data_IF_877386696883
#
_entry.id   IF_877386696883
#
_cell.length_a   1.000
_cell.length_b   1.000
_cell.length_c   1.000
_cell.angle_alpha   90.00
_cell.angle_beta   90.00
_cell.angle_gamma   90.00
#
_symmetry.space_group_name_H-M   'P 1'
#
loop_
_entity.id
_entity.type
_entity.pdbx_description
1 polymer ?
#
# COMPACT_ATOMS: atom_id res chain seq x y z
N UNK A 1 59.29 -25.36 24.51
CA UNK A 1 58.76 -23.95 24.82
C UNK A 1 59.23 -23.80 23.45
N UNK A 2 58.48 -23.15 22.60
CA UNK A 2 57.11 -22.06 23.18
C UNK A 2 56.22 -22.54 21.69
N UNK A 3 55.14 -22.56 21.70
CA UNK A 3 54.09 -21.92 21.38
C UNK A 3 53.88 -20.87 20.42
N UNK A 4 53.35 -21.01 19.00
CA UNK A 4 51.83 -21.17 18.22
C UNK A 4 51.86 -19.61 18.26
N UNK A 5 50.73 -19.35 17.36
CA UNK A 5 49.90 -18.43 16.90
C UNK A 5 49.45 -18.87 15.67
N UNK A 6 48.06 -19.47 15.79
CA UNK A 6 47.54 -19.80 14.49
C UNK A 6 46.54 -17.82 14.72
N UNK A 7 46.51 -17.71 13.42
CA UNK A 7 46.28 -16.23 13.26
C UNK A 7 45.13 -16.82 12.52
N UNK A 8 43.90 -16.40 13.59
CA UNK A 8 42.71 -16.48 13.36
C UNK A 8 42.46 -15.22 12.25
N UNK A 9 41.59 -15.58 10.98
CA UNK A 9 41.20 -14.77 10.35
C UNK A 9 39.55 -14.67 11.04
N UNK A 10 38.85 -13.75 11.37
CA UNK A 10 37.71 -13.69 11.80
C UNK A 10 37.00 -12.94 10.95
N UNK A 11 36.05 -13.49 10.20
CA UNK A 11 34.97 -12.88 8.81
C UNK A 11 34.46 -11.91 8.96
N UNK A 12 34.22 -10.58 8.61
CA UNK A 12 34.12 -9.13 8.56
C UNK A 12 32.75 -9.96 7.47
N UNK A 13 31.43 -10.03 8.27
CA UNK A 13 30.43 -10.64 6.75
C UNK A 13 29.36 -9.59 7.19
N UNK A 14 29.48 -8.90 8.27
CA UNK A 14 28.43 -8.37 8.95
C UNK A 14 28.03 -7.03 7.73
N UNK A 15 28.57 -6.36 6.62
CA UNK A 15 28.58 -5.48 5.82
C UNK A 15 27.54 -5.65 4.63
N UNK A 16 27.60 -6.93 4.11
CA UNK A 16 27.39 -7.22 2.90
C UNK A 16 25.36 -7.13 2.91
N UNK A 17 25.10 -7.88 4.25
CA UNK A 17 23.18 -7.73 4.16
C UNK A 17 23.05 -6.56 4.67
N UNK A 18 23.79 -5.74 5.67
CA UNK A 18 22.79 -4.48 5.95
C UNK A 18 23.04 -3.40 4.34
N UNK A 19 24.33 -3.38 3.72
CA UNK A 19 24.38 -3.00 2.65
C UNK A 19 23.18 -2.99 1.58
N UNK A 20 23.16 -4.49 1.22
CA UNK A 20 21.86 -5.23 0.38
C UNK A 20 20.39 -4.49 0.95
N UNK A 21 20.28 -4.58 2.02
CA UNK A 21 18.70 -3.85 2.25
C UNK A 21 18.51 -2.56 2.71
N UNK A 22 19.52 -1.64 3.06
CA UNK A 22 19.36 -0.33 2.98
C UNK A 22 19.42 -0.04 0.88
N UNK A 23 19.47 -1.13 0.04
CA UNK A 23 19.61 -0.78 -1.62
C UNK A 23 18.45 -1.08 -1.79
N UNK A 24 17.79 -2.47 -0.62
CA UNK A 24 16.21 -2.42 -1.28
C UNK A 24 15.13 -1.30 -0.67
N UNK A 25 15.48 -0.89 0.23
CA UNK A 25 14.96 0.08 1.05
C UNK A 25 14.83 1.73 0.12
N UNK A 26 15.89 1.72 -0.49
CA UNK A 26 16.38 2.75 -1.27
C UNK A 26 15.51 2.32 -2.56
N UNK A 27 15.57 1.20 -2.89
CA UNK A 27 15.08 1.30 -4.64
C UNK A 27 13.40 1.24 -4.70
N UNK A 28 12.50 1.13 -3.56
CA UNK A 28 11.11 1.10 -2.91
C UNK A 28 10.69 2.62 -1.99
N UNK A 29 11.64 3.28 -1.90
CA UNK A 29 11.51 4.84 -1.31
C UNK A 29 12.43 5.90 -2.25
N UNK A 30 11.89 6.23 -3.00
CA UNK A 30 12.30 7.89 -3.69
C UNK A 30 12.06 8.67 -3.58
N UNK A 31 12.79 9.86 -3.43
CA UNK A 31 12.88 10.81 -2.91
C UNK A 31 13.10 12.09 -3.75
N UNK A 32 12.03 13.57 -4.05
CA UNK A 32 12.36 14.10 -4.82
C UNK A 32 12.30 15.41 -3.99
N UNK A 33 13.24 16.63 -4.87
CA UNK A 33 13.44 17.60 -4.07
C UNK A 33 12.93 18.59 -5.21
N UNK A 34 12.17 19.61 -4.16
CA UNK A 34 11.73 20.86 -5.59
C UNK A 34 12.09 22.25 -4.66
N UNK A 35 12.95 23.23 -5.24
CA UNK A 35 13.10 24.45 -5.03
C UNK A 35 12.49 25.60 -5.41
N UNK A 36 11.99 26.88 -5.33
CA UNK A 36 11.17 27.84 -5.94
C UNK A 36 12.84 28.80 -5.74
N UNK A 37 12.41 29.76 -6.70
CA UNK A 37 13.46 31.44 -6.78
C UNK A 37 13.33 31.78 -5.52
N UNK A 38 12.25 31.56 -4.82
CA UNK A 38 11.81 32.04 -3.79
C UNK A 38 12.87 31.89 -2.47
N UNK A 39 13.51 30.72 -2.39
CA UNK A 39 13.56 29.72 -1.67
C UNK A 39 12.89 28.64 -0.73
N UNK A 40 12.01 28.77 -1.37
CA UNK A 40 10.57 27.63 -0.44
C UNK A 40 11.30 26.53 -1.00
N UNK A 41 11.41 24.99 -0.38
CA UNK A 41 11.99 23.81 -0.89
C UNK A 41 10.86 22.57 -0.24
N UNK A 42 11.02 22.27 -1.21
CA UNK A 42 9.77 20.78 -0.86
C UNK A 42 10.37 19.68 -1.21
N UNK A 43 10.51 18.35 -0.47
CA UNK A 43 10.90 17.36 -0.35
C UNK A 43 10.01 16.49 -0.67
N UNK A 44 9.29 15.69 -1.47
CA UNK A 44 8.39 14.02 -1.73
C UNK A 44 8.87 13.26 -1.56
N UNK A 45 8.99 12.38 -0.50
CA UNK A 45 9.05 10.95 -0.92
C UNK A 45 7.87 9.95 -0.26
N UNK A 46 8.25 9.29 -2.10
CA UNK A 46 6.76 8.07 -1.90
C UNK A 46 7.50 6.83 -1.69
N UNK A 47 7.16 5.80 -1.03
CA UNK A 47 7.48 4.36 -0.59
C UNK A 47 6.36 3.58 -0.92
N UNK A 48 6.35 2.55 -1.77
CA UNK A 48 5.61 1.47 -2.19
C UNK A 48 6.13 0.03 -1.32
N UNK A 49 4.68 -0.42 -0.44
CA UNK A 49 5.51 -1.02 0.34
C UNK A 49 5.41 -2.98 0.06
N UNK A 50 6.23 -2.95 -1.14
CA UNK A 50 6.64 -4.40 -1.70
C UNK A 50 7.09 -5.57 -0.30
N UNK A 51 6.98 -6.63 -0.92
CA UNK A 51 6.99 -7.83 -0.02
C UNK A 51 8.71 -7.61 0.11
N UNK A 52 9.95 -7.77 -0.56
CA UNK A 52 11.11 -7.40 0.02
C UNK A 52 11.61 -5.99 0.62
N UNK A 53 10.55 -4.65 0.40
CA UNK A 53 10.72 -4.01 1.43
C UNK A 53 10.35 -3.88 2.52
N UNK A 54 9.46 -4.83 2.63
CA UNK A 54 8.73 -5.14 4.11
C UNK A 54 9.82 -5.50 4.54
N UNK A 55 10.12 -6.78 4.00
CA UNK A 55 11.08 -7.72 5.33
C UNK A 55 12.50 -7.02 5.88
N UNK A 56 13.18 -6.10 4.54
CA UNK A 56 13.83 -5.26 4.95
C UNK A 56 13.76 -4.08 6.09
N UNK A 57 12.18 -3.58 6.17
CA UNK A 57 11.81 -2.60 7.05
C UNK A 57 12.59 -2.95 8.39
N UNK A 58 11.34 -4.56 8.36
CA UNK A 58 11.14 -5.25 9.77
C UNK A 58 12.52 -6.03 10.41
N UNK A 59 13.15 -5.78 9.46
CA UNK A 59 14.97 -6.34 9.59
C UNK A 59 15.55 -5.30 10.18
N UNK A 60 15.59 -3.88 9.54
CA UNK A 60 16.51 -2.64 9.79
C UNK A 60 15.51 -2.21 11.09
N UNK A 61 14.35 -2.13 11.49
CA UNK A 61 13.90 -1.82 12.98
C UNK A 61 14.44 -3.09 13.78
N UNK A 62 14.08 -4.11 13.61
CA UNK A 62 14.73 -5.29 14.57
C UNK A 62 16.10 -4.72 14.96
N UNK A 63 16.99 -4.76 14.28
CA UNK A 63 18.44 -4.82 14.48
C UNK A 63 18.49 -3.01 14.74
N UNK A 64 18.19 -2.26 14.38
CA UNK A 64 17.92 -0.88 15.16
C UNK A 64 17.39 -0.64 16.63
N UNK A 65 16.54 -1.50 17.12
CA UNK A 65 15.84 -1.60 18.50
C UNK A 65 16.37 -2.72 19.21
N UNK A 66 17.12 -3.62 18.73
CA UNK A 66 17.91 -4.68 19.36
C UNK A 66 16.45 -5.93 19.82
N UNK A 67 15.02 -6.10 18.98
CA UNK A 67 14.21 -6.77 19.10
C UNK A 67 14.92 -8.12 18.84
N UNK A 68 13.93 -8.74 19.94
CA UNK A 68 13.77 -10.49 19.97
C UNK A 68 12.70 -10.55 18.84
N UNK A 69 13.02 -12.35 18.43
CA UNK A 69 11.63 -12.84 17.15
C UNK A 69 10.72 -12.48 17.81
N UNK A 70 10.18 -12.73 18.97
CA UNK A 70 9.15 -12.15 19.29
C UNK A 70 8.32 -10.67 19.16
N UNK A 71 9.08 -9.92 19.46
CA UNK A 71 8.72 -8.56 19.06
C UNK A 71 8.88 -8.12 17.46
N UNK A 72 9.76 -8.75 16.82
CA UNK A 72 9.84 -8.16 15.48
C UNK A 72 8.75 -8.76 14.45
N UNK A 73 8.29 -10.64 14.97
CA UNK A 73 7.28 -11.15 14.78
C UNK A 73 5.78 -10.07 15.15
N UNK A 74 5.81 -9.45 16.13
CA UNK A 74 4.74 -8.69 16.41
C UNK A 74 4.49 -7.46 15.74
N UNK A 75 5.64 -6.80 15.33
CA UNK A 75 5.85 -5.69 14.67
C UNK A 75 5.17 -6.04 12.82
N UNK A 76 5.53 -6.99 12.43
CA UNK A 76 5.76 -7.37 10.69
C UNK A 76 4.49 -7.69 10.77
N UNK A 77 3.23 -8.62 12.21
CA UNK A 77 1.85 -8.48 12.11
C UNK A 77 1.41 -6.87 11.59
N UNK A 78 2.03 -5.93 12.88
CA UNK A 78 1.04 -5.12 12.76
C UNK A 78 1.13 -4.19 11.73
N UNK A 79 2.13 -4.19 11.05
CA UNK A 79 2.77 -3.48 10.03
C UNK A 79 1.44 -4.18 8.96
N UNK A 80 1.48 -5.30 8.48
CA UNK A 80 1.06 -5.76 8.01
C UNK A 80 -0.49 -5.88 7.83
N UNK A 81 -1.09 -5.90 9.30
CA UNK A 81 -2.40 -5.40 9.50
C UNK A 81 -2.61 -4.21 8.85
N UNK A 82 -2.02 -2.99 9.14
CA UNK A 82 -2.33 -1.84 8.84
C UNK A 82 -2.01 -1.73 7.16
N UNK A 83 -1.11 -2.26 6.65
CA UNK A 83 -1.14 -1.89 5.47
C UNK A 83 -1.92 -2.66 4.34
N UNK A 84 -2.82 -3.75 5.22
CA UNK A 84 -4.24 -4.64 4.62
C UNK A 84 -3.39 -4.97 2.95
N UNK A 85 -2.73 -5.43 2.46
CA UNK A 85 -1.88 -5.49 1.18
C UNK A 85 -2.66 -6.88 0.28
N UNK A 86 -3.71 -7.62 1.16
CA UNK A 86 -4.57 -8.47 0.61
C UNK A 86 -6.18 -7.33 -0.14
N UNK A 87 -6.00 -6.29 0.25
CA UNK A 87 -7.32 -5.54 -0.31
C UNK A 87 -6.91 -4.57 -1.06
N UNK A 88 -5.63 -3.72 -0.72
CA UNK A 88 -4.78 -2.38 -1.00
C UNK A 88 -3.47 -2.40 -1.86
N UNK A 89 -3.31 -1.53 -2.53
CA UNK A 89 -1.64 -1.39 -2.78
C UNK A 89 -1.46 -0.11 -1.80
N UNK A 90 -0.45 0.09 -0.83
CA UNK A 90 -0.66 1.24 -0.15
C UNK A 90 0.97 2.00 -0.74
N UNK A 91 0.82 2.78 -0.97
CA UNK A 91 1.83 4.13 -0.70
C UNK A 91 1.74 4.79 0.35
N UNK A 92 3.11 4.86 0.87
CA UNK A 92 3.32 6.07 2.10
C UNK A 92 3.69 7.07 1.46
N UNK A 93 3.69 8.31 1.70
CA UNK A 93 4.17 9.53 1.19
C UNK A 93 4.78 10.21 2.59
N UNK A 94 5.90 10.95 2.52
CA UNK A 94 6.42 11.89 3.39
C UNK A 94 6.32 13.24 2.43
N UNK A 95 6.29 14.44 2.90
CA UNK A 95 6.62 16.18 2.95
C UNK A 95 7.70 16.45 3.90
N UNK A 96 8.47 17.27 3.46
CA UNK A 96 9.12 18.33 4.33
C UNK A 96 9.09 19.44 3.34
N UNK A 97 8.07 20.46 3.91
CA UNK A 97 7.58 21.48 3.18
C UNK A 97 8.47 22.92 4.12
N UNK A 98 9.46 23.60 3.34
CA UNK A 98 10.22 24.18 3.87
C UNK A 98 9.87 25.84 3.25
N UNK A 99 8.95 25.41 2.14
CA UNK A 99 8.03 26.58 1.64
C UNK A 99 7.09 27.38 2.38
N UNK A 100 5.78 28.04 1.58
CA UNK A 100 4.84 28.40 2.22
C UNK A 100 3.84 26.91 2.58
N UNK A 101 2.50 27.57 3.56
CA UNK A 101 1.96 26.52 3.62
C UNK A 101 1.28 25.97 2.50
N UNK A 102 1.28 24.41 2.94
CA UNK A 102 0.33 23.57 1.90
C UNK A 102 -0.98 23.72 1.89
N UNK A 103 -1.95 23.50 0.36
CA UNK A 103 -3.64 22.96 0.98
C UNK A 103 -3.82 22.30 0.02
N UNK A 104 -3.89 20.82 0.79
CA UNK A 104 -4.29 19.84 0.26
C UNK A 104 -5.63 19.13 -0.11
N UNK A 105 -6.50 20.02 0.68
CA UNK A 105 -7.94 19.47 0.59
C UNK A 105 -8.38 19.83 -0.88
N UNK A 106 -8.99 18.96 -1.42
CA UNK A 106 -9.45 17.41 -0.84
C UNK A 106 -8.16 16.90 -1.49
N UNK A 107 -7.40 16.00 -1.07
CA UNK A 107 -6.23 15.25 -1.41
C UNK A 107 -6.44 13.76 -1.87
N UNK A 108 -6.98 13.35 -2.12
CA UNK A 108 -7.33 12.28 -3.54
C UNK A 108 -7.08 13.11 -4.61
N UNK A 109 -7.79 14.16 -4.67
CA UNK A 109 -7.88 14.65 -6.30
C UNK A 109 -6.73 14.83 -6.75
N UNK A 110 -5.54 15.23 -5.89
CA UNK A 110 -4.13 15.42 -6.35
C UNK A 110 -3.68 13.89 -6.68
N UNK A 111 -4.20 12.97 -6.39
CA UNK A 111 -3.42 11.40 -6.42
C UNK A 111 -3.53 10.74 -7.46
N UNK A 112 -2.83 10.01 -8.20
CA UNK A 112 -2.93 8.78 -9.12
C UNK A 112 -1.86 7.93 -8.68
N UNK A 113 -2.64 6.60 -9.03
CA UNK A 113 -1.57 5.61 -9.49
C UNK A 113 -2.09 4.95 -10.58
N UNK A 114 -1.12 4.72 -11.46
CA UNK A 114 -1.28 4.15 -13.06
C UNK A 114 -0.55 2.56 -12.67
N UNK A 115 -1.05 1.71 -12.86
CA UNK A 115 -0.84 0.33 -13.18
C UNK A 115 -1.20 -0.41 -14.12
N UNK A 116 -0.11 -0.39 -14.95
CA UNK A 116 -0.01 -0.85 -16.79
C UNK A 116 -0.93 0.52 -17.53
N UNK A 117 -2.49 -0.27 -17.63
CA UNK A 117 -3.09 0.65 -18.45
C UNK A 117 -4.12 1.31 -17.51
N UNK A 118 -4.26 0.85 -16.06
CA UNK A 118 -5.44 1.09 -15.75
C UNK A 118 -5.11 2.49 -14.67
N UNK A 119 -6.16 3.53 -14.61
CA UNK A 119 -5.83 4.71 -13.65
C UNK A 119 -6.57 4.64 -12.83
N UNK A 120 -5.99 4.37 -11.60
CA UNK A 120 -6.61 4.41 -10.02
C UNK A 120 -6.64 5.42 -9.54
N UNK A 121 -7.66 5.84 -8.33
CA UNK A 121 -8.08 6.78 -7.46
C UNK A 121 -7.69 6.27 -6.06
N UNK A 122 -7.53 7.04 -5.05
CA UNK A 122 -6.89 6.25 -3.94
C UNK A 122 -8.84 6.03 -3.29
N UNK A 123 -8.60 5.14 -1.91
CA UNK A 123 -10.06 4.65 -2.04
C UNK A 123 -9.93 5.08 -0.29
N UNK A 124 -9.23 4.83 0.11
CA UNK A 124 -8.70 6.11 1.79
C UNK A 124 -7.25 6.61 1.63
N UNK A 125 -6.98 7.20 2.34
CA UNK A 125 -5.70 7.78 3.14
C UNK A 125 -6.24 8.90 4.32
N UNK A 126 -4.69 9.14 4.83
CA UNK A 126 -4.39 9.63 6.15
C UNK A 126 -5.38 11.16 6.07
N UNK A 127 -5.86 11.03 6.64
CA UNK A 127 -6.87 12.68 6.50
C UNK A 127 -6.23 13.25 7.08
N UNK A 128 -5.29 13.40 7.70
CA UNK A 128 -4.17 14.93 8.10
C UNK A 128 -3.89 15.42 6.72
N UNK A 129 -3.67 14.85 5.70
CA UNK A 129 -3.35 15.34 4.71
C UNK A 129 -4.39 16.39 4.09
N UNK A 130 -5.58 16.32 4.56
CA UNK A 130 -6.10 17.21 4.38
C UNK A 130 -6.09 18.68 4.80
N UNK A 131 -5.38 18.80 6.19
CA UNK A 131 -5.59 19.88 6.85
C UNK A 131 -4.02 20.94 6.18
N UNK A 132 -3.87 21.65 5.98
CA UNK A 132 -3.01 22.66 5.80
C UNK A 132 -1.85 22.60 6.48
N UNK A 133 -0.48 22.65 5.77
CA UNK A 133 0.59 22.16 7.27
C UNK A 133 1.81 23.00 6.40
N UNK A 134 2.63 23.07 7.32
CA UNK A 134 4.20 23.69 7.32
C UNK A 134 5.01 22.35 7.76
N UNK A 135 6.37 22.40 7.36
CA UNK A 135 7.51 21.77 7.66
C UNK A 135 6.60 19.69 7.77
N UNK A 136 7.06 18.96 8.39
CA UNK A 136 6.92 17.51 8.24
C UNK A 136 5.65 16.82 7.79
N UNK A 137 5.02 16.25 6.68
CA UNK A 137 3.77 15.27 7.36
C UNK A 137 4.09 14.32 6.73
N UNK A 138 3.24 12.89 6.84
CA UNK A 138 3.63 11.85 6.21
C UNK A 138 1.91 10.85 6.38
N UNK A 139 1.69 10.43 5.76
CA UNK A 139 0.67 9.06 5.99
C UNK A 139 0.89 8.17 4.46
N UNK A 140 0.02 6.96 4.78
CA UNK A 140 -0.62 5.80 4.08
C UNK A 140 -1.82 6.90 3.15
N UNK A 141 -1.62 6.21 1.94
CA UNK A 141 -2.69 6.15 0.71
C UNK A 141 -2.85 5.04 0.11
N UNK A 142 -4.12 4.59 -0.01
CA UNK A 142 -4.51 3.17 -0.68
C UNK A 142 -5.47 3.47 -1.75
N UNK A 143 -4.57 2.56 -2.60
CA UNK A 143 -5.48 2.13 -4.01
C UNK A 143 -6.00 1.17 -3.77
N UNK A 144 -7.20 0.49 -4.62
CA UNK A 144 -8.04 -0.35 -4.49
C UNK A 144 -6.75 -1.51 -5.71
N UNK A 145 -6.67 -2.84 -5.34
CA UNK A 145 -5.53 -3.74 -5.53
C UNK A 145 -6.44 -4.93 -6.38
N UNK A 146 -7.90 -4.90 -6.47
CA UNK A 146 -8.83 -5.61 -7.59
C UNK A 146 -9.97 -4.13 -8.49
N UNK A 147 -9.60 -4.48 -9.54
CA UNK A 147 -11.21 -4.40 -9.78
C UNK A 147 -12.35 -5.02 -9.57
N UNK A 148 -13.33 -4.45 -10.43
CA UNK A 148 -15.22 -4.84 -10.02
C UNK A 148 -15.35 -6.03 -10.26
N UNK A 149 -14.88 -6.62 -11.00
CA UNK A 149 -14.44 -8.65 -11.54
C UNK A 149 -13.68 -9.44 -10.84
N UNK A 150 -13.24 -8.49 -9.31
CA UNK A 150 -11.82 -9.58 -8.31
C UNK A 150 -10.77 -9.55 -9.36
N UNK A 151 -10.50 -9.47 -10.41
CA UNK A 151 -9.40 -9.35 -10.71
C UNK A 151 -7.70 -8.21 -10.51
N UNK A 152 -6.82 -8.48 -9.67
CA UNK A 152 -5.71 -8.03 -9.33
C UNK A 152 -4.90 -6.98 -10.32
N UNK A 153 -5.29 -5.88 -10.08
CA UNK A 153 -4.34 -4.95 -10.84
C UNK A 153 -3.30 -5.28 -11.27
N UNK A 154 -2.16 -5.87 -10.12
CA UNK A 154 -0.83 -6.17 -10.28
C UNK A 154 -0.44 -7.27 -11.10
N UNK A 155 -1.54 -8.16 -11.64
CA UNK A 155 -1.35 -9.37 -12.49
C UNK A 155 -0.85 -9.11 -13.74
N UNK A 156 0.24 -9.45 -13.66
CA UNK A 156 1.51 -9.49 -15.22
C UNK A 156 1.77 -7.97 -15.50
N UNK A 157 2.09 -7.11 -14.38
CA UNK A 157 2.37 -5.73 -14.53
C UNK A 157 3.61 -5.75 -14.01
N UNK A 158 4.49 -4.86 -14.95
CA UNK A 158 5.83 -4.99 -14.60
C UNK A 158 6.15 -3.70 -14.03
N UNK A 159 5.50 -2.31 -14.26
CA UNK A 159 5.74 -1.08 -13.83
C UNK A 159 4.34 -1.03 -13.04
N UNK A 160 4.63 0.33 -12.05
CA UNK A 160 3.72 1.41 -11.44
C UNK A 160 3.99 2.44 -11.68
N UNK A 161 3.24 3.68 -11.72
CA UNK A 161 3.73 4.86 -11.31
C UNK A 161 2.79 5.78 -10.85
N UNK A 162 3.41 6.33 -9.75
CA UNK A 162 2.53 6.81 -8.63
C UNK A 162 2.77 8.34 -8.92
N UNK A 163 1.55 9.05 -9.72
CA UNK A 163 1.63 10.60 -9.78
C UNK A 163 0.84 11.73 -9.04
N UNK A 164 1.37 12.46 -8.57
CA UNK A 164 0.89 13.85 -7.91
C UNK A 164 1.05 15.50 -8.49
N UNK A 165 -0.10 15.49 -8.54
CA UNK A 165 -0.43 17.11 -9.62
C UNK A 165 0.48 17.85 -8.95
N UNK A 166 1.36 18.88 -10.10
CA UNK A 166 2.54 19.90 -9.54
C UNK A 166 1.61 20.83 -8.63
N UNK A 167 0.16 20.85 -8.76
CA UNK A 167 -0.27 21.95 -7.76
C UNK A 167 -0.37 21.74 -6.16
N UNK A 168 -0.28 20.90 -5.78
CA UNK A 168 0.25 20.49 -4.16
C UNK A 168 0.66 21.52 -3.32
N UNK A 169 1.60 22.47 -3.87
CA UNK A 169 2.46 23.54 -3.69
C UNK A 169 2.76 24.97 -4.46
N UNK A 170 3.21 25.88 -4.09
CA UNK A 170 3.49 26.75 -4.81
C UNK A 170 5.05 26.41 -5.57
N UNK A 171 6.19 25.92 -4.81
CA UNK A 171 6.91 25.62 -5.31
C UNK A 171 7.02 24.62 -6.60
N UNK A 172 6.00 24.16 -6.53
CA UNK A 172 5.71 22.74 -7.93
C UNK A 172 5.09 23.49 -8.75
N UNK A 173 4.02 24.16 -8.47
CA UNK A 173 2.91 24.42 -9.20
C UNK A 173 3.07 24.83 -10.62
N UNK A 174 4.41 24.51 -11.37
CA UNK A 174 4.77 24.87 -12.49
C UNK A 174 5.26 23.91 -12.93
N UNK A 175 4.91 22.17 -12.42
CA UNK A 175 5.12 21.16 -12.75
C UNK A 175 4.00 20.45 -13.20
N UNK A 176 4.07 19.60 -14.20
CA UNK A 176 2.22 19.07 -14.64
C UNK A 176 2.34 18.01 -13.45
N UNK A 177 3.01 17.15 -13.31
CA UNK A 177 3.03 16.10 -11.98
C UNK A 177 3.98 15.56 -11.67
N UNK A 178 4.28 14.97 -10.08
CA UNK A 178 5.65 14.93 -9.60
C UNK A 178 5.54 13.28 -9.74
N UNK A 179 6.09 12.30 -10.72
CA UNK A 179 5.99 11.18 -10.93
C UNK A 179 6.82 9.92 -10.44
N UNK A 180 6.33 8.91 -9.34
CA UNK A 180 7.65 7.76 -8.71
C UNK A 180 6.83 6.68 -9.29
N UNK A 181 8.23 6.10 -10.18
CA UNK A 181 7.92 4.59 -10.65
C UNK A 181 8.60 3.73 -9.85
N UNK A 182 8.11 2.61 -9.89
CA UNK A 182 8.76 1.25 -9.75
C UNK A 182 8.20 -0.09 -10.40
N UNK A 183 9.53 -0.56 -9.88
CA UNK A 183 9.26 -2.30 -11.05
C UNK A 183 8.93 -3.18 -9.95
N UNK A 184 8.02 -3.48 -10.24
CA UNK A 184 7.18 -4.33 -9.34
C UNK A 184 6.80 -6.15 -10.08
N UNK A 185 7.68 -6.48 -11.68
CA UNK A 185 7.67 -7.76 -11.65
C UNK A 185 8.25 -8.86 -10.64
N UNK A 186 8.91 -8.58 -9.93
CA UNK A 186 9.91 -9.55 -8.63
C UNK A 186 8.62 -9.51 -7.45
N UNK A 187 8.01 -8.61 -7.32
CA UNK A 187 6.61 -8.18 -6.05
C UNK A 187 5.75 -9.27 -6.06
N UNK A 188 6.07 -10.52 -4.70
CA UNK A 188 5.36 -11.42 -4.78
C UNK A 188 4.76 -11.15 -2.92
N UNK A 189 4.04 -10.56 -3.04
CA UNK A 189 3.04 -10.21 -1.55
C UNK A 189 2.69 -11.63 -1.34
N UNK A 190 2.36 -12.51 -1.50
CA UNK A 190 2.16 -13.67 -0.77
C UNK A 190 3.15 -14.45 -0.19
N UNK A 191 4.70 -14.42 -0.41
CA UNK A 191 5.72 -14.28 0.42
C UNK A 191 5.72 -14.07 1.78
N UNK A 192 5.28 -12.38 1.80
CA UNK A 192 5.00 -12.38 3.49
C UNK A 192 4.06 -13.27 4.24
N UNK A 193 3.10 -13.88 3.74
CA UNK A 193 2.44 -14.64 4.47
C UNK A 193 3.01 -16.21 4.82
N UNK A 194 4.48 -15.97 4.98
CA UNK A 194 5.11 -17.74 4.99
C UNK A 194 5.17 -17.28 6.66
N UNK A 195 4.96 -18.62 7.39
CA UNK A 195 5.43 -18.73 8.90
C UNK A 195 4.15 -18.46 9.87
N UNK A 196 5.02 -18.34 11.16
CA UNK A 196 3.46 -18.66 11.77
C UNK A 196 2.70 -17.68 12.24
N UNK A 197 3.65 -16.01 12.31
CA UNK A 197 2.78 -14.95 11.82
C UNK A 197 2.03 -14.70 10.92
N UNK A 198 2.43 -15.00 9.54
CA UNK A 198 1.95 -14.86 8.29
C UNK A 198 0.29 -16.34 8.35
N UNK A 199 0.65 -17.01 9.26
CA UNK A 199 -0.79 -18.50 9.64
C UNK A 199 -1.82 -17.59 10.60
N UNK A 200 -1.53 -16.49 11.07
CA UNK A 200 -2.50 -16.00 11.55
C UNK A 200 -3.21 -14.24 11.03
N UNK A 201 -2.21 -14.03 9.97
CA UNK A 201 -2.51 -12.97 9.17
C UNK A 201 -3.53 -13.40 8.48
N UNK A 202 -3.12 -14.86 7.91
CA UNK A 202 -4.12 -15.46 6.37
C UNK A 202 -5.66 -15.42 7.64
N UNK A 203 -5.28 -16.33 8.51
CA UNK A 203 -6.65 -16.52 9.15
C UNK A 203 -7.83 -15.53 9.46
N UNK A 204 -6.88 -14.03 9.94
CA UNK A 204 -7.46 -12.96 10.22
C UNK A 204 -7.84 -12.88 8.95
N UNK A 205 -7.28 -12.63 7.66
CA UNK A 205 -7.69 -13.00 6.56
C UNK A 205 -8.87 -13.18 5.83
N UNK A 206 -8.91 -14.77 5.93
CA UNK A 206 -9.69 -15.28 5.64
C UNK A 206 -11.23 -15.43 6.25
N UNK A 207 -10.95 -14.69 7.90
CA UNK A 207 -12.33 -14.59 8.39
C UNK A 207 -12.74 -13.43 8.00
N UNK A 208 -12.25 -12.27 7.51
CA UNK A 208 -12.96 -11.14 6.97
C UNK A 208 -13.49 -11.41 5.67
N UNK A 209 -12.65 -11.77 5.19
CA UNK A 209 -13.35 -12.61 3.62
C UNK A 209 -14.68 -13.34 3.90
N UNK A 210 -14.46 -14.67 4.86
CA UNK A 210 -16.05 -14.66 4.88
C UNK A 210 -17.15 -13.98 4.95
N UNK A 211 -16.87 -12.95 6.40
CA UNK A 211 -17.91 -12.00 6.87
C UNK A 211 -17.98 -10.80 5.47
N UNK A 212 -17.28 -10.46 4.36
CA UNK A 212 -17.57 -10.24 3.33
C UNK A 212 -18.62 -10.72 2.14
N UNK A 213 -18.16 -11.98 2.10
CA UNK A 213 -18.70 -12.80 1.62
C UNK A 213 -20.22 -13.06 1.91
N UNK A 214 -20.50 -13.06 3.11
CA UNK A 214 -21.78 -13.55 3.75
C UNK A 214 -22.49 -12.53 3.89
N UNK A 215 -22.04 -11.43 3.79
CA UNK A 215 -23.34 -9.60 3.57
C UNK A 215 -23.03 -9.85 1.85
N UNK A 216 -22.39 -10.22 1.27
CA UNK A 216 -22.79 -10.15 -0.13
C UNK A 216 -23.39 -11.04 -0.69
N UNK A 217 -23.34 -12.02 0.05
CA UNK A 217 -25.11 -13.51 -0.14
C UNK A 217 -25.83 -13.21 0.17
N UNK A 218 -26.06 -12.32 1.79
CA UNK A 218 -27.64 -11.74 2.21
C UNK A 218 -28.40 -10.83 1.52
N UNK A 219 -27.35 -9.44 0.59
CA UNK A 219 -28.06 -9.00 -0.38
C UNK A 219 -28.27 -9.67 -1.66
N UNK A 220 -27.60 -10.46 -2.15
CA UNK A 220 -28.06 -11.02 -3.26
C UNK A 220 -29.49 -12.06 -2.89
N UNK A 221 -29.49 -12.63 -1.78
CA UNK A 221 -30.82 -13.29 -1.49
C UNK A 221 -32.00 -12.49 -1.43
N UNK A 222 -31.82 -11.38 -1.37
CA UNK A 222 -32.81 -10.35 -0.60
C UNK A 222 -33.15 -9.77 -1.70
N UNK A 223 -32.49 -10.07 -2.83
CA UNK A 223 -32.57 -9.35 -4.31
C UNK A 223 -33.39 -10.28 -5.19
N UNK A 224 -32.79 -11.59 -4.83
CA UNK A 224 -33.67 -12.81 -5.44
C UNK A 224 -34.98 -13.12 -4.69
N UNK A 225 -35.46 -12.74 -3.80
CA UNK A 225 -36.46 -13.00 -2.53
C UNK A 225 -37.28 -11.90 -3.48
N UNK A 226 -37.02 -10.39 -3.93
CA UNK A 226 -37.63 -9.35 -4.57
C UNK A 226 -38.24 -9.87 -5.84
N UNK A 227 -37.20 -10.24 -6.95
CA UNK A 227 -37.80 -10.58 -8.28
C UNK A 227 -38.56 -11.66 -8.01
N UNK A 228 -38.58 -13.17 -7.33
CA UNK A 228 -39.16 -13.90 -7.22
C UNK A 228 -40.80 -13.69 -6.54
N UNK A 229 -40.93 -12.31 -5.91
CA UNK A 229 -41.86 -12.14 -5.42
C UNK A 229 -42.64 -11.49 -6.67
N UNK A 230 -42.08 -10.44 -7.49
CA UNK A 230 -42.70 -10.03 -8.64
C UNK A 230 -43.17 -11.17 -9.35
N UNK A 231 -42.36 -12.24 -9.94
CA UNK A 231 -42.65 -13.39 -10.57
C UNK A 231 -44.25 -14.15 -10.24
N UNK A 232 -44.26 -14.22 -9.10
CA UNK A 232 -45.51 -14.55 -8.23
C UNK A 232 -46.43 -14.00 -8.59
N UNK A 233 -46.01 -12.68 -8.43
CA UNK A 233 -47.63 -11.55 -8.76
C UNK A 233 -47.81 -11.67 -10.30
N UNK A 234 -46.95 -11.82 -11.26
CA UNK A 234 -47.01 -11.77 -12.82
C UNK A 234 -47.96 -13.05 -12.93
N UNK A 235 -46.98 -14.15 -12.74
CA UNK A 235 -47.90 -15.30 -12.79
C UNK A 235 -49.13 -15.36 -12.50
N UNK A 236 -49.41 -15.25 -11.31
CA UNK A 236 -51.10 -15.13 -10.58
C UNK A 236 -51.85 -14.30 -11.66
N UNK A 237 -51.60 -12.91 -12.38
CA UNK A 237 -51.87 -12.04 -12.91
C UNK A 237 -52.44 -12.86 -14.44
N UNK A 238 -51.31 -13.18 -15.09
CA UNK A 238 -51.07 -14.23 -16.33
C UNK A 238 -52.63 -15.41 -16.23
N UNK A 239 -52.27 -16.03 -14.98
CA UNK A 239 -53.64 -17.53 -14.57
C UNK A 239 -54.94 -16.52 -14.71
N UNK A 240 -54.83 -15.18 -13.90
CA UNK A 240 -56.46 -14.62 -13.85
C UNK A 240 -56.62 -14.08 -15.40
N UNK A 241 -55.83 -13.69 -16.01
CA UNK A 241 -56.39 -13.21 -17.33
C UNK A 241 -56.50 -14.26 -18.49
N UNK A 242 -56.16 -15.46 -18.52
CA UNK A 242 -56.38 -17.28 -19.00
C UNK A 242 -57.52 -17.72 -18.62
N UNK A 243 -57.80 -17.33 -17.96
CA UNK A 243 -59.31 -17.77 -17.18
C UNK A 243 -60.82 -16.95 -17.63
N UNK A 244 -60.55 -16.06 -18.04
CA UNK A 244 -61.65 -14.83 -18.63
C UNK A 244 -61.50 -15.31 -20.33
#
# INVERSE_FOLDING_TARGET
>A
MFHGVLFCVLILSLSAAAFADTKVLARWSQMKSYKDNFGGELDVRATYYSAEYIEALVKQEAEKNLWTSNETDQYKYQLLSGLSLDEYIPIHIEFDNRGPTMHLAPFDSFLTLWVGKNKLTPVDFDKRFNFSFQGKRDGLVFFPRYDNKGKSYLEGVKTIRFAMTGAISSVTINLSTLDFVWDVVRDNPEALYTGRAAARLELDRLIKRIEKLNAEKRELEGKLSEVNAELDTITNRVEELQRQ
#
